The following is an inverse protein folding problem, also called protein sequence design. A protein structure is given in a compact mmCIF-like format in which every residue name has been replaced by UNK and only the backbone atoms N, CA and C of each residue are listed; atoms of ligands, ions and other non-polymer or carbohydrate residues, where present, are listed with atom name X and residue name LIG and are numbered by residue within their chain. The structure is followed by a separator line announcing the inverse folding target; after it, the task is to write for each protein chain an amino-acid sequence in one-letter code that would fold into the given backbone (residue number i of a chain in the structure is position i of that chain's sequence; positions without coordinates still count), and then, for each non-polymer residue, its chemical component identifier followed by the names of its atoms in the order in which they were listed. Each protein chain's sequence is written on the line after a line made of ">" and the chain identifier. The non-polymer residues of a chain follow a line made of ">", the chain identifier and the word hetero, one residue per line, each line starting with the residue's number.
data_IF_163298773174
#
_entry.id   IF_163298773174
#
_cell.length_a   1.000
_cell.length_b   1.000
_cell.length_c   1.000
_cell.angle_alpha   90.00
_cell.angle_beta   90.00
_cell.angle_gamma   90.00
#
_symmetry.space_group_name_H-M   'P 1'
#
loop_
_entity.id
_entity.type
_entity.pdbx_description
1 polymer ?
#
# COMPACT_ATOMS: atom_id res chain seq x y z
N UNK A 1 11.08 7.59 -25.73
CA UNK A 1 9.28 7.56 -25.49
C UNK A 1 8.32 7.78 -26.29
N UNK A 2 7.71 6.94 -26.47
CA UNK A 2 6.69 7.26 -28.07
C UNK A 2 5.80 8.28 -27.45
N UNK A 3 5.44 8.99 -28.46
CA UNK A 3 4.69 10.22 -28.51
C UNK A 3 3.45 9.89 -27.76
N UNK A 4 2.27 8.60 -28.30
CA UNK A 4 1.55 8.28 -27.11
C UNK A 4 1.89 8.14 -26.01
N UNK A 5 3.01 7.12 -25.69
CA UNK A 5 3.09 7.26 -24.24
C UNK A 5 3.15 8.61 -23.65
N UNK A 6 4.06 9.33 -23.85
CA UNK A 6 3.90 10.95 -23.61
C UNK A 6 2.65 11.53 -23.40
N UNK A 7 2.05 11.21 -24.84
CA UNK A 7 0.66 12.06 -24.37
C UNK A 7 -0.60 11.61 -23.31
N UNK A 8 -0.39 9.83 -23.23
CA UNK A 8 -1.11 9.42 -22.28
C UNK A 8 -0.30 9.71 -20.80
N UNK A 9 0.28 9.94 -20.63
CA UNK A 9 1.25 10.47 -19.17
C UNK A 9 1.29 12.18 -18.91
N UNK A 10 0.69 12.80 -20.17
CA UNK A 10 0.41 14.33 -19.83
C UNK A 10 -1.41 14.29 -19.90
N UNK A 11 -2.25 13.46 -20.39
CA UNK A 11 -3.31 13.59 -19.84
C UNK A 11 -3.93 13.27 -18.70
N UNK A 12 -2.81 11.68 -17.69
CA UNK A 12 -3.22 11.59 -16.35
C UNK A 12 -2.58 12.65 -15.39
N UNK A 13 -1.66 13.68 -16.04
CA UNK A 13 -0.80 14.60 -15.12
C UNK A 13 -2.04 15.51 -15.02
N UNK A 14 -2.58 16.29 -16.26
CA UNK A 14 -3.76 17.31 -15.94
C UNK A 14 -5.28 16.70 -15.17
N UNK A 15 -5.03 15.26 -15.23
CA UNK A 15 -6.22 14.87 -14.09
C UNK A 15 -5.68 14.52 -12.59
N UNK A 16 -4.16 15.06 -12.62
CA UNK A 16 -4.05 14.72 -11.17
C UNK A 16 -3.71 13.53 -10.82
N UNK A 17 -3.70 12.20 -11.51
CA UNK A 17 -3.34 11.17 -11.43
C UNK A 17 -2.37 11.21 -10.44
N UNK A 18 -2.31 10.00 -9.40
CA UNK A 18 -0.90 9.81 -8.56
C UNK A 18 0.09 8.88 -9.62
N UNK A 19 1.29 8.94 -8.97
CA UNK A 19 2.27 8.53 -9.71
C UNK A 19 2.34 7.04 -10.08
N UNK A 20 1.33 6.19 -9.11
CA UNK A 20 1.57 4.96 -8.75
C UNK A 20 0.45 4.46 -9.54
N UNK A 21 -0.46 4.90 -10.13
CA UNK A 21 -1.74 5.17 -11.04
C UNK A 21 -1.14 5.24 -12.79
N UNK A 22 -0.40 6.43 -12.63
CA UNK A 22 0.39 6.34 -14.18
C UNK A 22 1.15 5.29 -14.83
N UNK A 23 1.97 4.75 -13.63
CA UNK A 23 3.01 3.86 -13.62
C UNK A 23 2.31 2.98 -14.30
N UNK A 24 0.66 2.06 -13.22
CA UNK A 24 0.24 1.15 -13.88
C UNK A 24 -0.76 0.79 -15.12
N UNK A 25 -0.97 2.23 -15.03
CA UNK A 25 -1.96 2.85 -16.40
C UNK A 25 -0.97 2.13 -17.92
N UNK A 26 0.05 3.06 -17.79
CA UNK A 26 1.30 2.94 -19.03
C UNK A 26 1.36 1.29 -19.24
N UNK A 27 2.04 1.01 -18.08
CA UNK A 27 2.22 -0.64 -17.94
C UNK A 27 0.85 -1.26 -18.82
N UNK A 28 -0.33 -0.85 -18.56
CA UNK A 28 -1.18 -1.85 -19.17
C UNK A 28 -0.68 -1.81 -20.46
N UNK A 29 -0.78 -0.34 -21.17
CA UNK A 29 -0.94 -0.55 -22.29
C UNK A 29 0.38 -0.88 -23.13
N UNK A 30 1.30 -0.84 -22.21
CA UNK A 30 2.82 -1.48 -22.91
C UNK A 30 2.30 -2.87 -22.91
N UNK A 31 2.23 -3.95 -21.91
CA UNK A 31 1.84 -5.13 -22.02
C UNK A 31 0.90 -5.49 -23.07
N UNK A 32 -0.09 -4.68 -23.50
CA UNK A 32 -0.69 -5.37 -24.50
C UNK A 32 -0.20 -4.83 -25.74
N UNK A 33 0.56 -3.89 -26.24
CA UNK A 33 0.98 -3.72 -27.45
C UNK A 33 2.46 -4.90 -27.33
N UNK A 34 2.79 -5.29 -26.04
CA UNK A 34 4.20 -6.71 -26.51
C UNK A 34 3.30 -7.65 -26.81
N UNK A 35 2.10 -7.97 -26.18
CA UNK A 35 1.38 -8.93 -26.45
C UNK A 35 0.90 -9.72 -27.78
N UNK A 36 0.74 -8.03 -28.72
CA UNK A 36 -0.24 -8.01 -30.17
C UNK A 36 1.86 -7.79 -30.91
N UNK A 37 2.98 -7.39 -30.48
CA UNK A 37 3.54 -6.71 -31.25
C UNK A 37 3.25 -5.67 -32.13
N UNK A 38 2.65 -4.91 -31.68
CA UNK A 38 1.91 -4.01 -32.78
C UNK A 38 2.04 -2.45 -31.59
N UNK A 39 1.83 -1.60 -32.52
CA UNK A 39 1.14 -0.16 -31.68
C UNK A 39 -0.30 -0.36 -31.00
N UNK A 40 -0.26 0.42 -29.69
CA UNK A 40 -1.72 -0.11 -29.20
C UNK A 40 -3.12 0.66 -29.68
N UNK A 41 -2.67 1.96 -30.28
CA UNK A 41 -3.82 2.40 -31.38
C UNK A 41 -4.35 1.89 -32.68
N UNK A 42 -3.26 0.65 -32.93
CA UNK A 42 -3.80 -0.16 -33.92
C UNK A 42 -3.88 -1.32 -33.67
N UNK A 43 -4.65 -1.76 -32.40
CA UNK A 43 -5.35 -3.06 -31.47
C UNK A 43 -6.57 -2.43 -31.43
N UNK A 44 -7.52 -3.20 -31.94
CA UNK A 44 -8.96 -2.97 -32.05
C UNK A 44 -9.09 -3.29 -30.83
N UNK A 45 -10.88 -3.20 -30.23
CA UNK A 45 -11.82 -3.35 -29.22
C UNK A 45 -11.60 -5.02 -28.86
N UNK A 46 -11.73 -5.62 -30.11
CA UNK A 46 -11.82 -7.19 -29.50
C UNK A 46 -11.07 -8.01 -29.39
N UNK A 47 -9.65 -7.25 -29.78
CA UNK A 47 -8.37 -7.84 -29.86
C UNK A 47 -8.11 -7.58 -28.07
N UNK A 48 -8.43 -6.52 -27.98
CA UNK A 48 -7.76 -5.94 -26.26
C UNK A 48 -8.93 -6.79 -25.64
N UNK A 49 -10.01 -7.14 -25.76
CA UNK A 49 -10.37 -7.81 -24.65
C UNK A 49 -10.42 -9.48 -24.49
N UNK A 50 -9.83 -10.17 -25.89
CA UNK A 50 -8.85 -11.19 -26.53
C UNK A 50 -7.62 -11.23 -24.99
N UNK A 51 -7.12 -10.38 -25.17
CA UNK A 51 -5.86 -9.90 -24.29
C UNK A 51 -6.64 -10.01 -22.42
N UNK A 52 -7.70 -9.16 -22.42
CA UNK A 52 -8.09 -9.26 -20.85
C UNK A 52 -8.57 -10.90 -20.60
N UNK A 53 -8.77 -12.00 -21.95
CA UNK A 53 -9.35 -13.23 -21.55
C UNK A 53 -7.46 -14.13 -20.78
N UNK A 54 -6.70 -13.73 -22.17
CA UNK A 54 -5.83 -14.05 -21.85
C UNK A 54 -5.12 -13.82 -20.25
N UNK A 55 -5.02 -12.56 -19.87
CA UNK A 55 -4.64 -12.09 -18.43
C UNK A 55 -5.30 -12.97 -17.49
N UNK A 56 -6.81 -13.59 -17.30
CA UNK A 56 -7.04 -14.36 -16.73
C UNK A 56 -7.54 -15.90 -16.82
N UNK A 57 -7.19 -15.90 -18.03
CA UNK A 57 -7.12 -17.51 -18.37
C UNK A 57 -6.15 -18.19 -18.23
N UNK A 58 -4.68 -17.79 -19.23
CA UNK A 58 -3.60 -18.07 -19.09
C UNK A 58 -2.92 -17.62 -18.69
N UNK A 59 -2.89 -16.31 -18.07
CA UNK A 59 -1.65 -15.66 -17.04
C UNK A 59 -2.34 -15.58 -15.40
N UNK A 60 -3.49 -16.30 -15.36
CA UNK A 60 -3.94 -16.74 -14.25
C UNK A 60 -4.43 -15.32 -12.81
N UNK A 61 -4.32 -14.27 -13.38
CA UNK A 61 -4.19 -12.60 -12.72
C UNK A 61 -5.80 -12.98 -12.29
N UNK A 62 -5.00 -12.35 -10.80
CA UNK A 62 -6.09 -12.18 -10.12
C UNK A 62 -7.07 -11.18 -10.48
N UNK A 63 -8.74 -11.13 -10.28
CA UNK A 63 -9.62 -10.13 -10.77
C UNK A 63 -9.20 -8.54 -10.35
N UNK A 64 -8.60 -8.34 -9.24
CA UNK A 64 -8.36 -6.78 -9.29
C UNK A 64 -7.29 -6.42 -9.59
N UNK A 65 -6.03 -7.34 -10.54
CA UNK A 65 -5.18 -7.06 -11.66
C UNK A 65 -5.39 -6.66 -12.54
N UNK A 66 -6.50 -7.67 -13.05
CA UNK A 66 -7.08 -7.44 -14.50
C UNK A 66 -7.80 -6.23 -14.34
N UNK A 67 -8.79 -5.93 -13.52
CA UNK A 67 -9.69 -4.92 -13.10
C UNK A 67 -8.59 -3.80 -13.61
N UNK A 68 -7.80 -3.66 -13.07
CA UNK A 68 -6.35 -2.24 -13.09
C UNK A 68 -6.24 -2.75 -14.11
N UNK A 69 -5.87 -3.46 -15.29
CA UNK A 69 -5.07 -3.47 -16.77
C UNK A 69 -6.43 -3.09 -17.44
N UNK A 70 -7.68 -3.27 -17.27
CA UNK A 70 -8.80 -3.22 -17.85
C UNK A 70 -9.03 -1.48 -17.79
N UNK A 71 -8.76 -0.97 -16.51
CA UNK A 71 -9.18 0.39 -16.43
C UNK A 71 -7.78 1.75 -17.15
N UNK A 72 -6.72 1.10 -17.26
CA UNK A 72 -5.39 1.32 -17.98
C UNK A 72 -5.82 1.56 -19.16
N UNK A 73 -6.41 0.43 -19.98
CA UNK A 73 -7.05 0.32 -21.29
C UNK A 73 -8.15 1.19 -21.76
N UNK A 74 -8.80 1.14 -20.89
CA UNK A 74 -10.20 2.56 -20.92
C UNK A 74 -9.76 3.67 -20.63
N UNK A 75 -8.75 4.06 -19.87
CA UNK A 75 -8.10 5.25 -20.05
C UNK A 75 -7.21 5.63 -21.40
N UNK A 76 -6.87 5.24 -21.88
CA UNK A 76 -5.92 5.08 -22.71
C UNK A 76 -6.47 5.42 -24.17
N UNK A 77 -7.60 4.10 -24.52
CA UNK A 77 -8.69 4.54 -25.94
C UNK A 77 -9.63 5.40 -25.24
N UNK A 78 -10.09 5.70 -24.19
CA UNK A 78 -11.11 6.90 -24.34
C UNK A 78 -10.73 8.42 -24.31
N UNK A 79 -9.96 8.12 -23.62
CA UNK A 79 -9.18 9.73 -22.89
C UNK A 79 -8.09 10.05 -23.62
N UNK A 80 -7.05 8.96 -24.07
CA UNK A 80 -5.29 10.08 -25.08
C UNK A 80 -6.17 9.49 -26.81
N UNK A 81 -6.78 8.33 -27.02
CA UNK A 81 -7.80 8.27 -28.58
C UNK A 81 -8.63 8.84 -28.70
N UNK A 82 -8.97 9.84 -27.88
CA UNK A 82 -10.39 9.95 -27.78
C UNK A 82 -11.82 9.15 -28.32
N UNK A 83 -11.51 7.56 -28.26
CA UNK A 83 -12.41 6.54 -28.37
C UNK A 83 -13.38 6.63 -27.90
N UNK A 84 -14.65 7.24 -28.28
CA UNK A 84 -15.85 7.41 -27.15
C UNK A 84 -16.77 6.25 -26.84
N UNK A 85 -16.73 5.27 -27.96
CA UNK A 85 -17.83 3.57 -27.84
C UNK A 85 -16.87 2.25 -26.56
N UNK A 86 -15.41 2.54 -27.01
CA UNK A 86 -14.81 1.55 -26.36
C UNK A 86 -15.27 1.44 -24.69
N UNK A 87 -14.88 0.52 -24.10
CA UNK A 87 -15.50 0.53 -22.79
C UNK A 87 -15.14 -1.14 -22.20
N UNK A 88 -14.03 -1.11 -21.85
CA UNK A 88 -13.72 -2.34 -21.60
C UNK A 88 -14.16 -2.66 -19.60
N UNK A 89 -14.58 -3.78 -19.27
CA UNK A 89 -15.40 -4.04 -18.02
C UNK A 89 -15.41 -5.77 -17.99
N UNK A 90 -14.65 -6.01 -16.72
CA UNK A 90 -14.49 -7.12 -16.68
C UNK A 90 -15.64 -7.26 -14.96
N UNK A 91 -16.58 -8.27 -15.41
CA UNK A 91 -17.47 -8.73 -14.41
C UNK A 91 -16.87 -9.08 -13.55
N UNK A 92 -17.73 -8.71 -11.94
CA UNK A 92 -17.23 -8.95 -10.87
C UNK A 92 -17.51 -10.41 -10.62
N UNK A 93 -16.06 -11.17 -10.18
CA UNK A 93 -16.30 -12.53 -9.61
C UNK A 93 -17.08 -12.62 -8.52
N UNK A 94 -18.27 -13.51 -8.27
CA UNK A 94 -18.80 -13.41 -6.98
C UNK A 94 -17.50 -13.86 -5.92
N UNK A 95 -16.66 -13.25 -5.44
CA UNK A 95 -16.03 -13.49 -4.21
C UNK A 95 -16.69 -13.61 -2.89
N UNK A 96 -16.20 -14.91 -2.84
CA UNK A 96 -16.05 -15.89 -1.41
C UNK A 96 -14.95 -14.81 -0.61
N UNK A 97 -15.43 -13.69 0.08
CA UNK A 97 -14.46 -13.05 1.09
C UNK A 97 -13.56 -13.95 1.88
N UNK A 98 -12.22 -13.53 1.50
CA UNK A 98 -11.44 -14.68 2.70
C UNK A 98 -11.24 -13.94 3.72
N UNK A 99 -11.87 -13.81 4.98
CA UNK A 99 -11.60 -12.95 6.63
C UNK A 99 -9.45 -12.60 6.40
N UNK A 100 -9.55 -11.41 6.70
CA UNK A 100 -8.19 -10.97 6.52
C UNK A 100 -7.84 -11.85 7.61
N UNK A 101 -6.22 -12.38 7.66
CA UNK A 101 -5.39 -13.03 8.56
C UNK A 101 -5.06 -11.96 9.73
N UNK A 102 -5.03 -11.98 11.01
CA UNK A 102 -4.61 -11.08 11.75
C UNK A 102 -3.70 -12.07 12.58
N UNK A 103 -2.70 -11.37 13.62
CA UNK A 103 -1.74 -11.81 13.82
C UNK A 103 -2.40 -11.64 15.43
N UNK A 104 -2.32 -12.37 16.38
CA UNK A 104 -2.28 -12.52 17.91
C UNK A 104 -1.59 -11.66 18.53
N UNK A 105 -1.51 -11.03 19.56
CA UNK A 105 -0.95 -10.03 20.48
C UNK A 105 0.57 -11.17 20.48
N UNK A 106 0.36 -12.59 20.88
CA UNK A 106 1.28 -13.18 20.87
C UNK A 106 2.38 -13.25 19.20
N UNK A 107 1.81 -13.88 18.89
CA UNK A 107 2.42 -13.75 17.35
C UNK A 107 3.15 -12.48 16.56
N UNK A 108 2.52 -11.29 17.16
CA UNK A 108 3.31 -9.91 17.20
C UNK A 108 4.50 -9.93 17.84
N UNK A 109 4.60 -10.10 19.79
CA UNK A 109 6.11 -10.54 19.98
C UNK A 109 6.99 -11.31 19.70
N UNK A 110 6.46 -12.75 19.28
CA UNK A 110 7.67 -13.68 18.53
C UNK A 110 7.89 -12.79 17.19
N UNK A 111 7.74 -12.18 16.24
CA UNK A 111 7.88 -11.67 15.26
C UNK A 111 8.12 -10.41 15.15
N UNK A 112 8.32 -9.28 16.32
CA UNK A 112 9.11 -8.29 16.80
C UNK A 112 10.47 -8.92 17.52
N UNK A 113 10.31 -9.97 18.05
CA UNK A 113 11.64 -10.36 18.40
C UNK A 113 12.51 -11.20 17.54
N UNK A 114 12.17 -11.78 16.37
CA UNK A 114 12.95 -12.37 15.40
C UNK A 114 13.59 -11.11 14.81
N UNK A 115 13.49 -10.09 14.84
CA UNK A 115 14.33 -8.96 13.97
C UNK A 115 15.60 -8.98 14.26
N UNK A 116 16.71 -8.46 13.31
CA UNK A 116 18.07 -8.63 13.36
C UNK A 116 18.37 -7.83 14.07
N UNK A 117 17.83 -6.30 14.09
CA UNK A 117 18.35 -4.70 14.46
C UNK A 117 17.23 -4.37 15.17
N UNK A 118 17.94 -3.60 16.26
CA UNK A 118 16.64 -2.57 16.64
C UNK A 118 15.62 -1.68 15.83
N UNK A 119 16.60 -0.96 14.39
CA UNK A 119 15.98 -0.28 13.68
C UNK A 119 14.76 -1.20 13.00
N UNK A 120 14.94 -2.13 12.53
CA UNK A 120 14.14 -3.41 11.65
C UNK A 120 12.65 -3.24 13.06
N UNK A 121 12.92 -3.98 14.40
CA UNK A 121 12.15 -4.19 15.25
C UNK A 121 11.27 -2.68 15.39
N UNK A 122 11.92 -1.45 15.98
CA UNK A 122 10.79 -0.60 15.92
C UNK A 122 10.00 0.13 14.84
N UNK A 123 10.77 -0.43 13.31
CA UNK A 123 10.08 -0.24 12.11
C UNK A 123 8.59 -1.12 12.19
N UNK A 124 8.73 -2.13 12.24
CA UNK A 124 7.48 -3.24 12.26
C UNK A 124 6.79 -2.78 13.76
N UNK A 125 7.57 -2.51 14.70
CA UNK A 125 6.58 -2.00 16.22
C UNK A 125 5.41 -1.12 15.79
N UNK A 126 6.48 0.00 15.40
CA UNK A 126 5.44 1.90 15.01
C UNK A 126 4.78 1.45 13.67
N UNK A 127 4.96 0.47 12.81
CA UNK A 127 3.97 0.02 12.13
C UNK A 127 2.56 -0.70 12.62
N UNK A 128 2.69 -1.11 13.44
CA UNK A 128 1.66 -2.15 14.22
C UNK A 128 0.57 -0.99 14.89
N UNK A 129 2.19 -0.01 16.15
CA UNK A 129 1.11 0.30 17.64
C UNK A 129 0.47 1.41 16.49
N UNK A 130 0.74 2.06 15.33
CA UNK A 130 0.14 2.78 15.11
C UNK A 130 -0.86 2.95 13.58
N UNK A 131 -0.77 1.72 13.30
CA UNK A 131 -1.35 1.20 12.41
C UNK A 131 -1.12 1.97 11.14
N UNK A 132 -0.12 2.08 10.60
CA UNK A 132 0.50 3.16 9.54
C UNK A 132 0.69 2.27 8.40
N UNK A 133 0.77 2.68 7.15
CA UNK A 133 0.41 2.30 5.95
C UNK A 133 2.02 2.20 5.72
N UNK A 134 2.14 1.09 4.59
CA UNK A 134 4.10 1.20 4.54
C UNK A 134 4.49 2.33 3.81
N UNK A 135 4.12 3.05 3.17
CA UNK A 135 4.25 4.32 2.39
C UNK A 135 4.45 5.53 3.92
N UNK A 136 3.51 5.79 4.89
CA UNK A 136 3.33 6.39 5.83
C UNK A 136 4.31 5.97 6.67
N UNK A 137 5.01 4.96 7.27
CA UNK A 137 5.53 4.88 7.64
C UNK A 137 7.25 4.90 7.59
N UNK A 138 7.67 4.47 5.97
CA UNK A 138 8.89 5.05 5.24
C UNK A 138 9.16 6.39 5.09
N UNK A 139 7.97 7.32 5.46
CA UNK A 139 8.49 8.48 4.98
C UNK A 139 7.98 9.13 6.44
N UNK A 140 8.17 8.51 7.68
CA UNK A 140 8.05 9.39 8.85
C UNK A 140 8.81 9.86 9.15
N UNK A 141 9.15 11.18 10.04
CA UNK A 141 10.12 11.92 10.20
C UNK A 141 10.00 11.83 11.83
N UNK A 142 11.08 11.93 12.57
CA UNK A 142 11.21 12.50 13.79
C UNK A 142 10.43 13.20 14.19
N UNK A 143 9.86 14.28 13.65
CA UNK A 143 9.30 15.69 13.88
C UNK A 143 7.51 15.33 13.89
N UNK A 144 7.29 14.46 13.73
CA UNK A 144 6.16 14.06 13.42
C UNK A 144 5.46 12.79 14.61
N UNK A 145 6.60 13.06 15.63
CA UNK A 145 6.11 12.33 17.12
C UNK A 145 6.03 13.60 17.89
N UNK A 146 4.53 13.39 18.09
CA UNK A 146 4.49 15.00 19.18
C UNK A 146 3.95 14.26 20.39
N UNK A 147 4.97 13.98 21.48
CA UNK A 147 5.25 13.06 22.38
C UNK A 147 4.32 13.99 23.71
N UNK A 148 4.41 14.90 23.58
CA UNK A 148 3.33 15.69 24.48
C UNK A 148 2.06 15.63 24.11
N UNK A 149 1.97 15.64 23.04
CA UNK A 149 -0.07 15.06 22.59
C UNK A 149 -0.15 13.89 22.66
N UNK A 150 1.40 12.45 22.52
CA UNK A 150 0.90 11.44 22.63
C UNK A 150 0.24 11.39 21.13
N UNK A 151 0.88 11.61 19.79
CA UNK A 151 0.02 11.74 18.65
C UNK A 151 1.39 11.47 17.97
N UNK A 152 1.28 10.54 16.35
CA UNK A 152 1.88 10.61 15.31
C UNK A 152 1.26 11.49 14.48
N UNK A 153 1.60 12.30 13.44
CA UNK A 153 1.30 13.32 12.72
C UNK A 153 1.56 12.38 11.22
N UNK A 154 0.62 11.77 10.66
CA UNK A 154 0.49 11.20 9.38
C UNK A 154 0.74 12.60 8.14
N UNK A 155 1.41 12.58 7.89
CA UNK A 155 1.26 13.75 5.92
C UNK A 155 1.22 12.86 5.16
N UNK A 156 0.59 13.58 4.35
CA UNK A 156 -0.08 13.20 3.01
C UNK A 156 -0.78 11.43 2.75
N UNK A 157 -1.38 11.19 3.34
CA UNK A 157 -2.18 10.12 3.47
C UNK A 157 -2.76 9.73 2.39
N UNK A 158 -3.67 8.89 2.30
CA UNK A 158 -4.59 8.37 0.69
C UNK A 158 -5.22 9.63 0.68
N UNK A 159 -5.63 10.09 -0.47
CA UNK A 159 -5.74 11.34 -0.62
C UNK A 159 -5.19 12.53 -0.32
N UNK A 160 -4.13 12.71 -0.14
CA UNK A 160 -3.54 13.97 0.04
C UNK A 160 -3.67 14.58 1.56
N UNK A 161 -4.72 13.87 2.65
CA UNK A 161 -5.01 14.38 3.68
C UNK A 161 -4.11 14.24 4.96
N UNK A 162 -4.32 14.98 5.19
CA UNK A 162 -2.94 14.85 7.14
C UNK A 162 -3.88 14.03 7.90
N UNK A 163 -3.24 13.33 8.66
CA UNK A 163 -4.02 12.39 10.18
C UNK A 163 -3.32 12.66 11.47
N UNK A 164 -4.30 12.65 12.35
CA UNK A 164 -3.62 12.07 13.36
C UNK A 164 -3.66 10.28 13.44
N UNK A 165 -2.66 9.57 14.47
CA UNK A 165 -2.27 8.56 15.02
C UNK A 165 -2.24 8.24 16.91
N UNK A 166 -2.25 7.26 17.18
CA UNK A 166 -1.94 7.24 18.22
C UNK A 166 -0.37 6.81 18.32
N UNK A 167 -0.11 7.39 19.77
CA UNK A 167 1.41 7.51 20.26
C UNK A 167 1.74 7.07 21.60
N UNK A 168 0.81 5.60 21.76
CA UNK A 168 0.84 4.91 23.10
C UNK A 168 2.22 5.38 23.81
N UNK A 169 2.62 5.51 25.05
CA UNK A 169 3.65 5.40 26.40
C UNK A 169 4.74 4.45 26.04
N UNK A 170 4.20 3.11 25.74
CA UNK A 170 5.58 2.00 25.65
C UNK A 170 5.92 1.87 24.14
N UNK A 171 5.31 2.31 23.28
CA UNK A 171 5.90 2.94 21.67
C UNK A 171 7.00 4.27 22.07
N UNK A 172 6.62 5.08 22.57
CA UNK A 172 7.34 6.24 22.88
C UNK A 172 8.57 6.61 23.77
N UNK A 173 8.70 5.23 24.56
CA UNK A 173 9.83 4.62 25.38
C UNK A 173 10.66 4.20 24.70
N UNK A 174 10.32 3.21 23.62
CA UNK A 174 11.19 2.43 23.14
C UNK A 174 11.92 3.35 21.88
N UNK A 175 11.03 3.89 21.23
CA UNK A 175 11.25 5.00 20.20
C UNK A 175 12.50 6.52 20.73
N UNK A 176 12.26 6.50 21.81
CA UNK A 176 13.33 7.16 22.58
C UNK A 176 14.50 6.27 22.74
N UNK A 177 14.43 5.04 23.14
CA UNK A 177 16.00 4.55 23.10
C UNK A 177 16.53 4.52 21.58
N UNK A 178 15.38 4.17 20.69
CA UNK A 178 15.81 3.87 19.42
C UNK A 178 16.53 5.38 18.80
N UNK A 179 15.65 6.37 19.11
CA UNK A 179 16.85 7.86 19.04
C UNK A 179 17.64 8.09 19.55
N UNK A 180 18.12 7.67 20.69
CA UNK A 180 19.42 7.54 21.54
C UNK A 180 20.15 6.87 20.58
N UNK A 181 20.00 5.99 20.41
CA UNK A 181 21.27 5.23 19.73
C UNK A 181 21.75 5.03 17.76
N UNK A 182 20.29 5.71 17.62
CA UNK A 182 20.56 5.64 15.83
C UNK A 182 20.41 7.48 15.67
N UNK A 183 20.10 8.67 16.29
CA UNK A 183 19.93 9.86 15.65
C UNK A 183 19.25 9.88 14.43
N UNK A 184 18.65 9.52 14.20
CA UNK A 184 17.44 10.20 13.35
C UNK A 184 17.33 11.92 12.61
N UNK A 185 17.66 12.24 11.68
CA UNK A 185 17.81 13.34 11.59
C UNK A 185 16.13 13.88 10.23
N UNK A 186 16.12 13.07 8.95
CA UNK A 186 15.48 13.90 8.18
C UNK A 186 14.05 12.42 8.33
N UNK A 187 14.52 11.56 8.14
CA UNK A 187 13.67 10.41 8.25
C UNK A 187 13.39 9.45 9.01
N UNK A 188 12.75 9.14 10.14
CA UNK A 188 12.36 8.01 11.34
C UNK A 188 13.03 7.07 11.01
N UNK A 189 13.13 6.09 9.82
CA UNK A 189 14.16 5.26 9.54
C UNK A 189 14.44 5.18 7.90
N UNK A 190 15.19 4.88 7.93
CA UNK A 190 16.64 5.30 6.95
C UNK A 190 17.45 3.72 6.52
N UNK A 191 18.01 4.10 5.55
CA UNK A 191 18.80 2.62 4.79
C UNK A 191 20.25 2.95 5.64
N UNK A 192 21.27 1.76 5.59
CA UNK A 192 22.36 2.15 6.35
C UNK A 192 23.05 3.11 5.56
N UNK A 193 23.85 3.82 6.04
CA UNK A 193 25.01 4.84 5.50
C UNK A 193 24.36 6.03 4.71
N UNK A 194 22.87 6.15 4.51
CA UNK A 194 22.40 7.37 4.12
C UNK A 194 21.35 7.84 4.67
N UNK A 195 21.69 8.82 5.92
CA UNK A 195 20.26 9.23 6.75
C UNK A 195 19.42 9.80 6.17
N UNK A 196 19.57 11.04 4.95
CA UNK A 196 18.74 11.39 4.23
C UNK A 196 18.12 10.94 3.12
N UNK A 197 18.08 9.87 2.84
CA UNK A 197 16.54 9.12 1.89
C UNK A 197 16.03 8.33 3.29
N UNK A 198 14.42 8.23 2.81
CA UNK A 198 13.54 7.53 3.25
C UNK A 198 13.59 5.92 2.55
N UNK A 199 13.78 5.09 3.99
CA UNK A 199 13.73 3.66 3.83
C UNK A 199 12.49 3.47 2.82
N UNK A 200 13.24 2.35 1.91
CA UNK A 200 12.32 1.75 0.34
C UNK A 200 11.16 1.07 0.79
N UNK A 201 9.74 1.62 0.27
CA UNK A 201 9.31 0.35 0.55
C UNK A 201 9.50 -1.57 0.12
N UNK A 202 10.07 -1.50 -0.75
CA UNK A 202 10.83 -2.98 -0.70
C UNK A 202 11.01 -3.73 0.25
N UNK A 203 12.68 -2.96 0.91
CA UNK A 203 13.34 -2.89 2.28
C UNK A 203 12.18 -3.35 3.46
N UNK A 204 11.40 -2.61 3.42
CA UNK A 204 10.12 -2.28 4.64
C UNK A 204 9.50 -3.79 4.51
N UNK A 205 9.00 -4.62 3.27
CA UNK A 205 8.70 -5.49 2.59
C UNK A 205 9.92 -6.36 3.30
N UNK A 206 10.77 -6.88 2.58
CA UNK A 206 11.85 -7.72 2.92
C UNK A 206 11.89 -8.24 4.53
N UNK A 207 12.27 -6.79 5.28
CA UNK A 207 12.26 -6.36 6.62
C UNK A 207 11.15 -7.84 7.17
N UNK A 208 9.93 -7.22 7.56
CA UNK A 208 8.90 -8.03 7.33
C UNK A 208 8.89 -9.56 6.86
N UNK A 209 9.20 -10.15 6.00
CA UNK A 209 8.95 -11.05 5.08
C UNK A 209 10.21 -12.27 6.43
N UNK A 210 11.44 -11.30 6.43
CA UNK A 210 12.52 -12.04 7.21
C UNK A 210 11.80 -12.29 8.46
N UNK A 211 11.52 -11.70 9.25
CA UNK A 211 11.27 -11.54 10.56
C UNK A 211 9.60 -12.58 10.85
N UNK A 212 8.78 -12.97 9.83
CA UNK A 212 7.76 -13.82 9.87
C UNK A 212 8.48 -15.43 9.39
N UNK A 213 9.11 -15.15 8.75
CA UNK A 213 10.01 -16.77 8.47
C UNK A 213 10.73 -17.21 9.15
N UNK A 214 11.68 -16.12 10.25
CA UNK A 214 12.37 -16.26 11.09
C UNK A 214 11.46 -17.07 12.91
N UNK A 215 10.26 -16.01 12.14
CA UNK A 215 9.46 -16.72 13.77
C UNK A 215 8.56 -18.13 13.29
N UNK A 216 8.79 -18.36 12.43
CA UNK A 216 7.75 -19.26 11.88
C UNK A 216 6.29 -18.99 11.77
N UNK A 217 5.88 -17.93 11.67
CA UNK A 217 4.84 -17.50 11.36
C UNK A 217 4.22 -17.68 9.75
N UNK A 218 3.15 -18.56 10.07
CA UNK A 218 2.22 -19.01 8.21
C UNK A 218 1.05 -17.67 8.64
N UNK A 219 0.66 -17.09 9.38
CA UNK A 219 -0.10 -16.10 9.61
C UNK A 219 -0.06 -14.33 8.76
N UNK A 220 -0.52 -13.62 8.29
CA UNK A 220 -0.17 -12.51 7.53
C UNK A 220 0.37 -12.54 5.78
N UNK A 221 -0.11 -12.35 5.23
CA UNK A 221 0.67 -12.24 3.68
C UNK A 221 1.21 -11.16 3.27
N UNK A 222 1.55 -10.15 4.17
CA UNK A 222 2.66 -9.02 4.22
C UNK A 222 2.29 -7.84 5.01
N UNK A 223 3.41 -6.77 4.82
CA UNK A 223 3.34 -6.02 6.35
C UNK A 223 1.86 -5.33 6.46
N UNK A 224 0.91 -5.12 5.68
CA UNK A 224 0.13 -4.69 5.46
C UNK A 224 -0.91 -5.29 6.57
N UNK A 225 -0.82 -6.45 7.08
CA UNK A 225 -1.65 -7.45 8.11
C UNK A 225 -1.52 -6.52 9.70
N UNK A 226 -0.06 -6.09 10.00
CA UNK A 226 -0.22 -5.66 10.86
C UNK A 226 -1.11 -4.26 11.43
N UNK A 227 -1.27 -3.72 10.50
CA UNK A 227 -2.51 -2.37 9.95
C UNK A 227 -3.32 -3.26 10.18
N UNK A 228 -4.04 -4.10 10.05
CA UNK A 228 -5.15 -5.07 9.86
C UNK A 228 -5.44 -5.78 11.07
N UNK A 229 -4.16 -5.98 11.83
CA UNK A 229 -4.26 -6.58 13.76
C UNK A 229 -4.32 -5.31 14.56
N UNK A 230 -3.57 -4.34 14.21
CA UNK A 230 -3.69 -3.02 14.90
C UNK A 230 -5.15 -2.96 14.95
N UNK A 231 -6.00 -2.37 13.82
CA UNK A 231 -7.51 -1.96 13.92
C UNK A 231 -8.31 -3.25 14.28
N UNK A 232 -8.03 -4.39 14.46
CA UNK A 232 -8.76 -5.54 14.82
C UNK A 232 -8.61 -5.54 16.80
N UNK A 233 -7.57 -5.38 17.37
CA UNK A 233 -7.55 -5.16 18.34
C UNK A 233 -7.37 -4.54 19.31
N UNK A 234 -7.72 -3.16 18.16
CA UNK A 234 -8.30 -1.60 19.19
C UNK A 234 -9.88 -2.10 18.80
N UNK A 235 -10.29 -2.66 18.55
CA UNK A 235 -11.78 -2.81 18.15
C UNK A 235 -11.99 -4.24 19.73
N UNK A 236 -11.70 -5.03 19.58
CA UNK A 236 -11.53 -5.53 20.75
C UNK A 236 -11.06 -4.95 22.02
N UNK A 237 -9.92 -4.57 22.47
CA UNK A 237 -10.18 -3.25 23.23
C UNK A 237 -11.20 -2.24 23.53
N UNK A 238 -12.62 -2.63 22.87
CA UNK A 238 -13.45 -1.49 22.76
C UNK A 238 -13.38 -0.51 22.62
N UNK A 239 -12.50 -0.08 21.47
CA UNK A 239 -12.23 1.28 21.07
C UNK A 239 -13.46 1.42 19.77
N UNK A 240 -14.30 2.56 19.84
CA UNK A 240 -15.38 3.06 18.59
C UNK A 240 -15.16 2.40 16.93
N UNK A 241 -15.36 2.20 16.15
CA UNK A 241 -15.57 2.02 14.92
C UNK A 241 -15.08 3.49 14.46
N UNK A 242 -15.73 4.46 14.43
CA UNK A 242 -15.23 6.38 14.54
C UNK A 242 -14.32 6.30 14.79
N UNK A 243 -13.32 6.31 15.51
CA UNK A 243 -12.38 6.61 15.93
C UNK A 243 -11.17 5.42 15.52
N UNK A 244 -10.95 4.67 15.23
CA UNK A 244 -10.36 3.50 14.62
C UNK A 244 -10.47 3.73 13.13
N UNK A 245 -11.52 4.40 12.74
CA UNK A 245 -11.52 4.41 10.91
C UNK A 245 -10.64 6.35 10.95
N UNK A 246 -10.56 7.17 11.80
CA UNK A 246 -10.06 8.17 11.60
C UNK A 246 -8.52 8.10 12.33
N UNK A 247 -8.08 7.30 13.12
CA UNK A 247 -6.91 6.99 13.11
C UNK A 247 -6.27 6.62 12.13
N UNK A 248 -6.75 5.24 11.09
CA UNK A 248 -6.50 4.66 10.28
C UNK A 248 -6.61 5.56 8.99
N UNK A 249 -7.41 7.06 8.62
CA UNK A 249 -7.31 7.47 7.62
C UNK A 249 -8.65 7.07 6.96
N UNK A 250 -9.14 6.22 7.26
CA UNK A 250 -10.00 5.49 6.08
C UNK A 250 -11.30 6.89 5.34
N UNK A 251 -11.67 7.28 4.20
CA UNK A 251 -12.65 7.69 4.18
C UNK A 251 -14.18 7.58 4.47
N UNK A 252 -13.98 5.63 4.38
CA UNK A 252 -15.30 5.68 4.62
C UNK A 252 -15.75 4.60 5.72
N UNK A 253 -16.58 4.51 6.69
CA UNK A 253 -16.56 3.20 7.65
C UNK A 253 -17.02 1.64 6.84
N UNK A 254 -16.87 1.27 6.01
CA UNK A 254 -17.56 -0.04 5.28
C UNK A 254 -15.63 -0.26 4.77
N UNK A 255 -15.02 0.86 5.06
CA UNK A 255 -13.52 0.06 4.51
C UNK A 255 -12.77 -0.23 5.71
N UNK A 256 -13.56 0.30 6.98
CA UNK A 256 -12.59 -0.38 8.62
C UNK A 256 -13.08 -1.21 8.56
N UNK A 257 -14.67 -1.26 8.79
CA UNK A 257 -15.27 -3.05 8.29
C UNK A 257 -15.29 -3.76 7.87
N UNK A 258 -14.76 -3.85 6.63
CA UNK A 258 -13.98 -4.99 5.44
C UNK A 258 -13.01 -5.51 6.13
N UNK A 259 -12.34 -4.75 7.35
CA UNK A 259 -11.12 -5.64 7.79
C UNK A 259 -11.52 -6.37 9.00
N UNK A 260 -12.68 -6.26 9.67
CA UNK A 260 -13.50 -7.03 10.37
C UNK A 260 -14.03 -8.21 10.39
N UNK A 261 -15.01 -8.34 9.15
CA UNK A 261 -15.59 -9.46 8.57
C UNK A 261 -15.79 -10.13 7.65
#
# INVERSE_FOLDING_TARGET
>A
MTPLRQKMINDMKLRRFALGTQKLYVYAVEDLAKYYNRSPDLISEEEAHGYLLYLQEEKKLEWGSCNCMAAGLNFFYKITLKEKNIKFKIPKRKHTRKLPTIFSRSDLIKLFDATDTLRNRMMLITAYSAGLRVSELVSLKPEHIESGRKLIRVEQGKGNKDRYTLLSDKLLKQLKIYWKRYRPKEYLFYPTGNPHKPLGKNMAYKVFTRAKKKAGLTVGKGIHSLRHSFATHLLEDGVDLYSIKTFLGHSSISTTMKGFY
#
